data_IF_029297895952
#
_entry.id   IF_029297895952
#
_cell.length_a   1.000
_cell.length_b   1.000
_cell.length_c   1.000
_cell.angle_alpha   90.00
_cell.angle_beta   90.00
_cell.angle_gamma   90.00
#
_symmetry.space_group_name_H-M   'P 1'
#
loop_
_entity.id
_entity.type
_entity.pdbx_description
1 polymer ?
#
# COMPACT_ATOMS: atom_id res chain seq x y z
N UNK A 1 -6.04 -37.87 17.74
CA UNK A 1 -6.47 -37.26 17.36
C UNK A 1 -5.56 -35.90 16.50
N UNK A 2 -5.26 -35.56 15.70
CA UNK A 2 -4.21 -34.64 14.95
C UNK A 2 -4.75 -33.33 14.62
N UNK A 3 -4.75 -31.75 15.17
CA UNK A 3 -5.58 -31.08 14.96
C UNK A 3 -4.81 -30.79 13.80
N UNK A 4 -5.79 -30.44 13.18
CA UNK A 4 -5.33 -29.49 11.21
C UNK A 4 -4.75 -28.36 11.85
N UNK A 5 -2.96 -28.47 11.62
CA UNK A 5 -2.27 -27.12 11.44
C UNK A 5 -3.07 -25.70 10.73
N UNK A 6 -3.86 -24.99 11.74
CA UNK A 6 -4.32 -24.10 11.33
C UNK A 6 -3.41 -23.19 10.42
N UNK A 7 -3.60 -23.07 8.98
CA UNK A 7 -3.14 -22.18 8.00
C UNK A 7 -2.58 -21.03 8.34
N UNK A 8 -1.32 -20.63 8.85
CA UNK A 8 -1.10 -19.17 9.17
C UNK A 8 -1.57 -18.35 7.99
N UNK A 9 -2.37 -17.39 8.82
CA UNK A 9 -2.74 -16.32 8.03
C UNK A 9 -1.36 -15.42 7.80
N UNK A 10 -1.14 -14.98 6.43
CA UNK A 10 -0.07 -14.67 6.29
C UNK A 10 -0.53 -12.91 6.38
N UNK A 11 0.14 -12.47 7.34
CA UNK A 11 0.08 -11.17 7.63
C UNK A 11 0.47 -10.34 6.46
N UNK A 12 -1.11 -9.59 6.46
CA UNK A 12 -0.52 -8.28 5.21
C UNK A 12 0.84 -7.77 5.14
N UNK A 13 1.45 -8.05 4.04
CA UNK A 13 2.58 -7.36 4.01
C UNK A 13 2.64 -5.71 3.20
N UNK A 14 2.74 -4.69 3.46
CA UNK A 14 2.71 -3.60 2.93
C UNK A 14 3.34 -3.90 1.31
N UNK A 15 4.42 -4.62 0.74
CA UNK A 15 4.92 -4.65 -0.37
C UNK A 15 4.75 -5.60 -0.93
N UNK A 16 3.42 -5.81 -0.64
CA UNK A 16 2.42 -7.07 -1.77
C UNK A 16 1.23 -6.49 -2.56
N UNK A 17 1.02 -5.12 -1.70
CA UNK A 17 0.18 -4.36 -2.56
C UNK A 17 0.96 -3.25 -3.98
N UNK A 18 -0.04 -3.80 -5.34
CA UNK A 18 0.18 -3.61 -6.62
C UNK A 18 0.70 -2.69 -6.69
N UNK A 19 1.38 -1.58 -6.97
CA UNK A 19 1.82 -0.33 -7.39
C UNK A 19 1.92 0.21 -8.72
N UNK A 20 1.02 1.08 -8.42
CA UNK A 20 0.47 2.05 -10.06
C UNK A 20 1.60 2.75 -9.89
N UNK A 21 2.58 3.94 -9.38
CA UNK A 21 3.77 4.37 -9.19
C UNK A 21 4.62 4.03 -8.31
N UNK A 22 6.27 4.23 -8.81
CA UNK A 22 6.90 4.49 -7.16
C UNK A 22 7.94 5.86 -7.33
N UNK A 23 8.11 6.66 -6.64
CA UNK A 23 8.73 8.07 -6.36
C UNK A 23 9.70 7.71 -5.81
N UNK A 24 11.08 7.80 -6.43
CA UNK A 24 12.35 8.16 -5.06
C UNK A 24 12.89 9.72 -5.10
N UNK A 25 12.62 10.16 -3.41
CA UNK A 25 12.87 10.94 -3.47
C UNK A 25 14.02 11.84 -2.16
N UNK A 26 14.71 12.98 -3.19
CA UNK A 26 16.17 13.20 -2.01
C UNK A 26 15.50 13.87 -0.61
N UNK A 27 14.82 14.85 -1.18
CA UNK A 27 14.29 15.98 0.50
C UNK A 27 12.76 15.94 0.23
N UNK A 28 12.52 17.06 0.93
CA UNK A 28 10.89 17.62 1.52
C UNK A 28 10.55 18.56 0.00
N UNK A 29 10.98 18.96 -0.90
CA UNK A 29 10.45 19.74 -1.91
C UNK A 29 10.05 18.31 -2.77
N UNK A 30 10.52 17.09 -2.89
CA UNK A 30 10.51 16.41 -4.16
C UNK A 30 9.26 15.27 -3.36
N UNK A 31 9.53 15.19 -2.22
CA UNK A 31 8.47 14.72 -1.64
C UNK A 31 6.91 15.29 -1.60
N UNK A 32 7.14 16.57 -1.64
CA UNK A 32 5.68 17.54 -2.20
C UNK A 32 5.21 17.18 -3.18
N UNK A 33 6.16 17.61 -4.36
CA UNK A 33 5.81 17.45 -5.52
C UNK A 33 5.41 15.87 -6.21
N UNK A 34 6.06 14.98 -5.56
CA UNK A 34 4.97 13.29 -5.30
C UNK A 34 3.96 13.41 -4.64
N UNK A 35 4.05 13.89 -3.54
CA UNK A 35 2.58 13.96 -3.13
C UNK A 35 1.42 14.64 -4.13
N UNK A 36 2.00 15.92 -4.78
CA UNK A 36 1.35 16.50 -5.43
C UNK A 36 0.58 15.20 -6.68
N UNK A 37 1.17 14.70 -7.16
CA UNK A 37 0.81 13.53 -7.85
C UNK A 37 0.30 12.86 -7.92
N UNK A 38 0.63 12.05 -6.35
CA UNK A 38 0.01 10.57 -5.84
C UNK A 38 -1.66 11.72 -5.72
N UNK A 39 -1.98 12.82 -5.35
CA UNK A 39 -2.80 13.36 -5.05
C UNK A 39 -3.94 13.62 -6.60
N UNK A 40 -3.31 14.32 -7.41
CA UNK A 40 -3.82 13.90 -8.35
C UNK A 40 -3.96 12.79 -9.62
N UNK A 41 -3.27 12.37 -9.34
CA UNK A 41 -3.69 9.90 -9.57
C UNK A 41 -4.50 9.82 -8.52
N UNK A 42 -5.06 10.10 -7.80
CA UNK A 42 -5.54 9.42 -6.58
C UNK A 42 -7.26 9.28 -7.54
N UNK A 43 -7.29 7.56 -7.28
CA UNK A 43 -8.90 7.55 -7.72
C UNK A 43 -9.29 6.29 -6.55
N UNK A 44 -10.33 6.12 -5.43
CA UNK A 44 -11.23 4.96 -5.00
C UNK A 44 -11.21 3.93 -6.19
N UNK A 45 -10.70 2.54 -5.12
CA UNK A 45 -11.11 1.68 -5.96
C UNK A 45 -10.08 1.15 -6.89
N UNK A 46 -9.07 1.82 -7.65
CA UNK A 46 -8.28 1.56 -8.71
C UNK A 46 -7.69 0.34 -8.75
N UNK A 47 -7.07 -0.36 -7.42
CA UNK A 47 -6.68 -1.51 -7.31
C UNK A 47 -5.17 -1.22 -7.38
N UNK A 48 -4.16 -0.29 -6.73
CA UNK A 48 -3.13 0.00 -7.15
C UNK A 48 -2.55 0.64 -5.88
N UNK A 49 -1.74 0.96 -5.37
CA UNK A 49 -0.87 2.09 -4.63
C UNK A 49 -0.22 2.81 -5.16
N UNK A 50 0.27 3.56 -4.53
CA UNK A 50 1.44 4.46 -4.68
C UNK A 50 2.69 4.20 -3.45
N UNK A 51 4.20 4.17 -3.74
CA UNK A 51 5.12 3.86 -3.23
C UNK A 51 6.01 5.42 -3.45
N UNK A 52 6.68 5.51 -1.65
CA UNK A 52 7.27 7.05 -1.87
C UNK A 52 9.19 6.66 -1.95
N UNK A 53 9.69 6.09 -2.03
CA UNK A 53 11.11 6.03 -1.58
C UNK A 53 11.59 7.16 -0.98
N UNK A 54 12.66 6.74 0.46
CA UNK A 54 12.98 8.50 0.82
C UNK A 54 14.60 7.91 1.33
N UNK A 55 15.61 8.36 1.54
CA UNK A 55 16.76 8.13 1.65
C UNK A 55 16.45 7.77 3.12
N UNK A 56 17.61 6.79 3.91
CA UNK A 56 17.82 6.47 5.08
C UNK A 56 18.02 7.35 6.13
N UNK A 57 18.44 9.17 5.97
CA UNK A 57 17.83 9.14 7.13
C UNK A 57 17.00 9.70 8.00
N UNK A 58 16.74 9.01 9.30
CA UNK A 58 15.50 9.34 10.52
C UNK A 58 15.00 10.66 10.28
N UNK A 59 16.07 11.57 10.43
CA UNK A 59 15.21 12.75 10.62
C UNK A 59 14.56 13.32 9.03
N UNK A 60 15.41 13.16 7.92
CA UNK A 60 14.83 13.95 6.64
C UNK A 60 13.88 12.71 6.19
N UNK A 61 13.69 11.49 6.23
CA UNK A 61 12.75 10.55 6.22
C UNK A 61 11.08 10.61 7.37
N UNK A 62 11.82 11.11 7.79
CA UNK A 62 10.17 12.08 9.19
C UNK A 62 9.76 13.21 8.33
N UNK A 63 10.42 13.84 7.93
CA UNK A 63 9.72 15.00 7.93
C UNK A 63 9.25 15.03 6.27
N UNK A 64 9.98 14.00 5.29
CA UNK A 64 9.27 13.88 4.01
C UNK A 64 7.92 13.19 4.03
N UNK A 65 8.36 12.09 5.08
CA UNK A 65 6.54 11.05 5.05
C UNK A 65 5.75 12.05 5.67
N UNK A 66 6.15 13.15 6.57
CA UNK A 66 4.84 13.98 6.76
C UNK A 66 4.51 15.07 5.85
N UNK A 67 5.47 15.54 5.17
CA UNK A 67 4.90 16.17 3.86
C UNK A 67 4.41 15.28 2.80
N UNK A 68 4.53 14.37 2.49
CA UNK A 68 3.64 13.64 1.59
C UNK A 68 2.29 13.09 2.29
N UNK A 69 2.10 13.00 3.60
CA UNK A 69 0.79 12.62 4.01
C UNK A 69 -0.31 14.06 3.92
N UNK A 70 0.97 14.82 4.57
CA UNK A 70 -0.24 16.46 4.45
C UNK A 70 -0.42 16.82 3.06
N UNK A 71 0.78 17.13 2.61
CA UNK A 71 0.39 17.54 0.75
C UNK A 71 -1.07 16.49 0.67
N UNK A 72 -1.07 14.99 0.28
CA UNK A 72 -1.79 14.57 -0.20
C UNK A 72 -3.25 14.90 0.62
N UNK A 73 -3.00 14.77 1.86
CA UNK A 73 -4.73 15.23 2.32
C UNK A 73 -4.98 16.58 2.12
N UNK A 74 -4.35 17.45 1.55
CA UNK A 74 -4.81 18.45 1.56
C UNK A 74 -4.99 18.83 0.26
N UNK A 75 -4.78 18.26 -0.73
CA UNK A 75 -5.32 18.34 -1.89
C UNK A 75 -6.34 17.28 -2.75
N UNK A 76 -6.42 16.31 -1.60
CA UNK A 76 -7.57 15.40 -1.59
C UNK A 76 -8.82 16.45 -1.26
N UNK A 77 -9.05 16.86 0.14
CA UNK A 77 -9.35 17.69 0.41
C UNK A 77 -9.98 19.29 -0.14
N UNK A 78 -9.14 19.47 -0.94
CA UNK A 78 -9.28 20.54 -1.97
C UNK A 78 -10.04 19.69 -2.99
N UNK A 79 -9.93 19.59 -3.21
CA UNK A 79 -10.92 18.45 -4.38
C UNK A 79 -12.23 18.07 -4.07
N UNK A 80 -12.36 17.90 -2.94
CA UNK A 80 -13.48 17.21 -2.25
C UNK A 80 -13.79 15.69 -2.39
N UNK A 81 -12.77 15.17 -2.29
CA UNK A 81 -12.30 13.80 -2.02
C UNK A 81 -12.19 12.99 -1.09
N UNK A 82 -12.90 11.91 -1.25
CA UNK A 82 -13.05 11.41 0.17
C UNK A 82 -11.48 10.88 0.65
N UNK A 83 -11.28 11.05 2.09
CA UNK A 83 -9.73 11.09 2.28
C UNK A 83 -9.38 9.70 3.25
N UNK A 84 -9.56 8.55 2.30
CA UNK A 84 -9.45 7.67 2.68
C UNK A 84 -7.96 6.68 2.17
N UNK A 85 -7.01 7.19 2.99
CA UNK A 85 -5.86 6.79 2.84
C UNK A 85 -5.30 6.05 3.93
N UNK A 86 -5.01 4.97 3.46
CA UNK A 86 -3.87 3.89 4.39
C UNK A 86 -2.67 4.16 4.12
N UNK A 87 -1.99 4.07 4.81
CA UNK A 87 -0.40 4.16 4.62
C UNK A 87 0.43 2.88 5.78
N UNK A 88 1.12 2.46 5.69
CA UNK A 88 2.59 2.26 5.93
C UNK A 88 3.78 2.44 5.72
N UNK A 89 4.68 2.75 6.72
CA UNK A 89 6.19 2.84 6.60
C UNK A 89 7.14 1.86 7.26
N UNK A 90 7.96 1.29 6.03
CA UNK A 90 8.87 0.32 6.35
C UNK A 90 10.55 0.33 5.81
N UNK A 91 11.35 -0.62 6.61
CA UNK A 91 12.81 -0.69 5.54
C UNK A 91 12.34 -1.22 4.31
N UNK A 92 12.75 -0.65 3.89
CA UNK A 92 12.89 -1.38 1.84
C UNK A 92 14.20 -1.80 1.53
N UNK A 93 14.98 -1.26 1.70
CA UNK A 93 16.84 -1.52 1.98
C UNK A 93 17.65 -0.90 2.42
N UNK A 94 19.06 -1.21 1.79
CA UNK A 94 20.00 -0.45 2.50
C UNK A 94 19.73 0.91 3.18
N UNK A 95 19.15 1.95 1.89
CA UNK A 95 19.53 2.78 1.92
C UNK A 95 18.61 3.64 1.63
N UNK A 96 17.28 3.17 1.62
CA UNK A 96 15.95 3.69 1.51
C UNK A 96 14.64 3.46 2.48
N UNK A 97 13.95 4.08 3.44
CA UNK A 97 12.85 4.14 3.57
C UNK A 97 11.83 3.83 2.61
N UNK A 98 10.74 3.16 2.92
CA UNK A 98 9.38 3.24 2.48
C UNK A 98 7.96 3.93 2.94
N UNK A 99 7.51 4.50 1.87
CA UNK A 99 5.70 4.56 2.09
C UNK A 99 5.23 4.10 1.53
N UNK A 100 4.09 3.46 2.21
CA UNK A 100 3.05 2.88 0.49
C UNK A 100 2.12 3.84 1.16
N UNK A 101 1.34 3.85 0.19
CA UNK A 101 -0.22 4.74 0.34
C UNK A 101 -1.32 3.83 -0.56
N UNK A 102 -2.28 3.26 -0.02
CA UNK A 102 -3.21 3.05 -0.62
C UNK A 102 -4.78 3.18 -0.29
N UNK A 103 -5.93 3.01 -0.87
CA UNK A 103 -7.17 3.19 -0.59
C UNK A 103 -7.71 2.15 -0.06
N UNK A 104 -8.65 2.33 1.20
CA UNK A 104 -9.64 0.87 1.63
C UNK A 104 -10.07 0.15 1.34
N UNK A 105 -10.94 0.67 0.25
CA UNK A 105 -11.16 -0.51 -1.08
C UNK A 105 -10.43 -1.42 -1.77
N UNK A 106 -9.39 -0.91 -2.04
CA UNK A 106 -8.10 -1.59 -2.86
C UNK A 106 -7.84 -2.60 -1.31
N UNK A 107 -7.36 -2.24 -0.52
CA UNK A 107 -7.03 -2.75 0.52
C UNK A 107 -7.80 -4.05 1.02
N UNK A 108 -9.59 -3.81 0.90
CA UNK A 108 -10.73 -4.66 1.39
C UNK A 108 -10.63 -6.16 0.06
N UNK A 109 -10.03 -5.63 -1.21
CA UNK A 109 -9.69 -6.23 -2.03
C UNK A 109 -9.32 -7.04 -2.13
N UNK A 110 -7.58 -6.81 -1.59
CA UNK A 110 -6.40 -7.91 -1.58
C UNK A 110 -6.85 -8.48 -0.46
N UNK A 111 -7.26 -8.14 0.57
CA UNK A 111 -7.71 -9.06 2.01
C UNK A 111 -8.80 -10.11 1.67
N UNK A 112 -9.33 -9.93 0.76
CA UNK A 112 -10.93 -10.81 0.05
C UNK A 112 -10.26 -11.54 -1.12
N UNK A 113 -9.80 -11.24 -1.33
CA UNK A 113 -8.74 -12.47 -2.82
C UNK A 113 -7.50 -13.23 -2.18
N UNK A 114 -6.95 -13.10 -0.74
CA UNK A 114 -6.30 -13.92 -0.38
C UNK A 114 -7.76 -14.63 0.65
N UNK A 115 -8.77 -14.45 0.48
CA UNK A 115 -9.67 -15.35 1.03
C UNK A 115 -10.25 -16.67 0.04
N UNK A 116 -10.34 -16.23 -1.49
CA UNK A 116 -10.85 -16.69 -2.61
C UNK A 116 -9.81 -17.81 -3.08
N UNK A 117 -8.13 -17.50 -3.21
CA UNK A 117 -7.43 -18.47 -3.41
C UNK A 117 -7.64 -20.03 -2.81
N UNK A 118 -8.56 -19.84 -1.69
CA UNK A 118 -8.43 -20.86 -1.44
C UNK A 118 -9.40 -22.01 -1.23
N UNK A 119 -9.87 -21.87 -2.23
CA UNK A 119 -10.92 -22.69 -2.66
C UNK A 119 -11.66 -22.97 -3.70
N UNK A 120 -10.75 -23.44 -4.61
CA UNK A 120 -11.14 -24.13 -5.90
C UNK A 120 -10.47 -25.20 -6.40
N UNK A 121 -10.72 -26.26 -5.29
CA UNK A 121 -10.11 -28.13 -5.78
C UNK A 121 -11.04 -28.86 -5.34
N UNK A 122 -12.44 -28.89 -5.77
CA UNK A 122 -13.11 -29.89 -5.38
C UNK A 122 -14.17 -29.97 -6.51
N UNK A 123 -13.74 -31.75 -6.68
CA UNK A 123 -14.79 -32.33 -8.04
C UNK A 123 -14.36 -32.54 -9.21
N UNK A 124 -14.09 -34.28 -10.12
CA UNK A 124 -14.62 -35.20 -9.70
C UNK A 124 -13.72 -36.36 -9.97
N UNK A 125 -14.05 -37.26 -9.28
CA UNK A 125 -14.75 -38.76 -9.38
C UNK A 125 -14.37 -38.74 -10.69
N UNK A 126 -13.34 -40.61 -10.64
CA UNK A 126 -14.35 -41.44 -10.47
C UNK A 126 -13.52 -43.20 -10.21
N UNK A 127 -13.95 -43.69 -8.99
CA UNK A 127 -14.51 -44.96 -8.96
C UNK A 127 -13.62 -45.87 -9.92
N UNK A 128 -12.23 -47.05 -9.79
CA UNK A 128 -12.84 -48.09 -9.56
C UNK A 128 -11.70 -49.09 -9.13
#
# INVERSE_FOLDING_TARGET
MRLPARGGAVAFHPSSVPLGATYDVADEREASEAAGEIAAAWSPGRGTGFKVLMPKDKKLARRMGHTVMTTVSYMLRKAGMERDVRYWVYHEDADHYAIVLVDSKTLASLDGANSEAAGDESGDEKSQ
#
